data_IF_704894916674
#
_entry.id   IF_704894916674
#
_cell.length_a   1.000
_cell.length_b   1.000
_cell.length_c   1.000
_cell.angle_alpha   90.00
_cell.angle_beta   90.00
_cell.angle_gamma   90.00
#
_symmetry.space_group_name_H-M   'P 1'
#
loop_
_entity.id
_entity.type
_entity.pdbx_description
1 polymer ?
#
# COMPACT_ATOMS: atom_id res chain seq x y z
N UNK A 1 -17.68 -1.96 -73.48
CA UNK A 1 -19.33 -1.21 -73.43
C UNK A 1 -19.15 -1.61 -71.63
N UNK A 2 -18.78 0.06 -71.32
CA UNK A 2 -19.60 0.51 -69.96
C UNK A 2 -19.28 -0.30 -68.50
N UNK A 3 -18.84 0.69 -68.00
CA UNK A 3 -19.16 0.78 -66.25
C UNK A 3 -18.58 -0.53 -65.28
N UNK A 4 -18.26 -0.30 -63.95
CA UNK A 4 -18.10 1.22 -63.34
C UNK A 4 -17.07 0.82 -61.94
N UNK A 5 -15.69 1.68 -61.37
CA UNK A 5 -15.77 2.49 -60.52
C UNK A 5 -16.50 1.80 -59.51
N UNK A 6 -15.30 1.34 -58.39
CA UNK A 6 -15.97 0.65 -56.98
C UNK A 6 -14.33 1.10 -56.26
N UNK A 7 -13.72 2.89 -56.74
CA UNK A 7 -12.58 3.38 -56.11
C UNK A 7 -12.94 3.53 -54.47
N UNK A 8 -12.12 2.92 -53.36
CA UNK A 8 -11.56 3.96 -52.34
C UNK A 8 -12.82 4.41 -51.47
N UNK A 9 -13.31 3.57 -50.46
CA UNK A 9 -14.02 3.94 -49.26
C UNK A 9 -13.83 2.71 -48.20
N UNK A 10 -12.71 1.95 -48.20
CA UNK A 10 -13.13 1.49 -46.52
C UNK A 10 -11.26 0.80 -46.35
N UNK A 11 -10.72 1.76 -46.39
CA UNK A 11 -9.59 1.75 -46.04
C UNK A 11 -9.05 3.38 -44.28
N UNK A 12 -10.11 4.09 -44.38
CA UNK A 12 -10.36 5.22 -43.82
C UNK A 12 -10.80 5.37 -42.43
N UNK A 13 -11.47 3.35 -42.17
CA UNK A 13 -12.20 3.28 -40.79
C UNK A 13 -11.29 2.43 -39.70
N UNK A 14 -10.10 1.52 -40.31
CA UNK A 14 -9.67 0.55 -39.29
C UNK A 14 -8.36 0.90 -38.78
N UNK A 15 -7.88 2.29 -38.48
CA UNK A 15 -7.35 2.97 -38.40
C UNK A 15 -6.87 3.98 -37.01
N UNK A 16 -8.36 3.87 -36.65
CA UNK A 16 -8.84 4.81 -35.42
C UNK A 16 -9.18 3.85 -33.96
N UNK A 17 -8.76 2.67 -33.76
CA UNK A 17 -8.76 1.76 -32.97
C UNK A 17 -7.76 0.90 -32.75
N UNK A 18 -6.73 2.01 -32.83
CA UNK A 18 -5.42 1.80 -31.57
C UNK A 18 -6.08 1.95 -30.23
N UNK A 19 -6.78 1.29 -29.51
CA UNK A 19 -7.33 1.72 -28.10
C UNK A 19 -6.30 2.48 -27.28
N UNK A 20 -6.40 3.02 -26.82
CA UNK A 20 -5.80 4.41 -25.78
C UNK A 20 -5.84 3.23 -24.75
N UNK A 21 -4.82 2.28 -24.54
CA UNK A 21 -4.35 1.70 -23.23
C UNK A 21 -3.66 2.98 -22.80
N UNK A 22 -4.61 3.57 -22.25
CA UNK A 22 -3.97 4.35 -21.14
C UNK A 22 -3.28 3.52 -19.88
N UNK A 23 -1.98 3.49 -20.14
CA UNK A 23 -1.41 2.19 -19.29
C UNK A 23 -1.33 3.01 -17.56
N UNK A 24 -2.67 2.56 -17.06
CA UNK A 24 -3.05 2.74 -16.08
C UNK A 24 -2.03 1.93 -14.79
N UNK A 25 -1.09 2.63 -14.58
CA UNK A 25 0.09 2.23 -13.89
C UNK A 25 0.45 2.86 -12.85
N UNK A 26 0.97 2.89 -11.98
CA UNK A 26 0.56 3.76 -10.44
C UNK A 26 1.64 2.75 -9.35
N UNK A 27 1.49 4.09 -8.73
CA UNK A 27 2.11 3.24 -6.98
C UNK A 27 1.48 3.39 -6.07
N UNK A 28 2.03 2.58 -4.79
CA UNK A 28 1.68 2.48 -3.28
C UNK A 28 2.69 1.80 -3.01
N UNK A 29 2.36 2.32 -1.51
CA UNK A 29 3.61 1.99 -0.10
C UNK A 29 2.69 0.80 0.35
N UNK A 30 3.95 -0.06 0.68
CA UNK A 30 3.48 -1.38 0.72
C UNK A 30 4.14 -1.81 2.52
N UNK A 31 5.11 -1.00 2.67
CA UNK A 31 5.64 -1.26 4.37
C UNK A 31 6.49 0.11 4.35
N UNK A 32 5.32 0.70 5.36
CA UNK A 32 4.52 0.20 6.09
C UNK A 32 3.26 0.10 5.41
N UNK A 33 2.32 -0.59 5.90
CA UNK A 33 0.61 -0.74 4.65
C UNK A 33 0.59 0.72 4.76
N UNK A 34 0.09 1.48 3.76
CA UNK A 34 -0.74 2.64 4.08
C UNK A 34 -2.58 2.27 3.48
N UNK A 35 -3.16 3.12 4.31
CA UNK A 35 -4.65 3.41 4.26
C UNK A 35 -5.76 2.86 3.26
N UNK A 36 -4.55 2.60 1.58
CA UNK A 36 -5.26 2.52 0.40
C UNK A 36 -4.85 0.77 0.00
N UNK A 37 -3.81 0.08 0.71
CA UNK A 37 -3.23 -0.82 0.47
C UNK A 37 -3.39 -1.73 1.59
N UNK A 38 -3.74 -1.46 2.98
CA UNK A 38 -3.92 -1.75 4.33
C UNK A 38 -4.87 -3.49 4.46
N UNK A 39 -6.09 -3.59 3.38
CA UNK A 39 -6.55 -4.89 2.86
C UNK A 39 -5.81 -5.74 2.54
N UNK A 40 -4.88 -5.97 1.33
CA UNK A 40 -3.77 -6.55 1.17
C UNK A 40 -3.09 -7.54 1.88
N UNK A 41 -3.11 -6.63 3.79
CA UNK A 41 -2.26 -7.69 4.59
C UNK A 41 -3.37 -7.63 5.48
N UNK A 42 -4.30 -7.72 5.12
CA UNK A 42 -6.10 -8.70 6.14
C UNK A 42 -5.86 -7.46 6.87
N UNK A 43 -6.13 -6.17 7.03
CA UNK A 43 -6.93 -5.30 7.56
C UNK A 43 -8.54 -5.02 7.16
N UNK A 44 -8.80 -4.75 7.93
CA UNK A 44 -10.68 -4.28 7.87
C UNK A 44 -10.90 -3.27 7.00
N UNK A 45 -9.66 -2.65 6.47
CA UNK A 45 -10.11 -1.14 5.48
C UNK A 45 -10.76 -2.06 4.53
N UNK A 46 -11.44 -1.20 4.24
CA UNK A 46 -12.59 -1.76 2.82
C UNK A 46 -10.88 -1.85 1.68
N UNK A 47 -12.20 -3.36 1.06
CA UNK A 47 -11.18 -3.55 -0.50
C UNK A 47 -10.76 -1.95 -1.10
N UNK A 48 -9.90 -1.69 -1.94
CA UNK A 48 -9.37 -0.96 -2.99
C UNK A 48 -8.45 -1.59 -4.02
N UNK A 49 -9.09 -2.15 -4.94
CA UNK A 49 -8.44 -2.34 -6.30
C UNK A 49 -7.50 -1.50 -6.54
N UNK A 50 -7.90 -0.24 -6.42
CA UNK A 50 -6.99 0.63 -7.03
C UNK A 50 -5.99 1.95 -6.70
N UNK A 51 -6.07 0.69 -5.20
CA UNK A 51 -5.18 1.22 -4.42
C UNK A 51 -3.68 1.89 -4.96
N UNK A 52 -3.09 1.31 -5.79
CA UNK A 52 -1.88 2.28 -6.53
C UNK A 52 -2.46 3.41 -7.09
N UNK A 53 -3.72 3.98 -6.98
CA UNK A 53 -4.58 5.12 -7.83
C UNK A 53 -4.42 6.48 -7.21
N UNK A 54 -3.30 6.53 -5.76
CA UNK A 54 -3.26 8.07 -5.24
C UNK A 54 -2.80 8.77 -6.08
N UNK A 55 -3.47 9.44 -6.94
CA UNK A 55 -2.63 10.46 -8.09
C UNK A 55 -3.11 11.34 -7.97
N UNK A 56 -3.48 12.37 -6.71
CA UNK A 56 -4.49 13.95 -6.68
C UNK A 56 -5.63 13.79 -7.37
N UNK A 57 -6.19 12.45 -8.05
CA UNK A 57 -7.25 12.84 -8.96
C UNK A 57 -6.93 12.75 -10.33
N UNK A 58 -5.19 13.12 -10.57
CA UNK A 58 -5.01 13.16 -12.00
C UNK A 58 -4.64 14.54 -12.32
N UNK A 59 -3.55 13.98 -12.84
CA UNK A 59 -2.57 15.41 -13.85
C UNK A 59 -3.27 17.11 -13.53
N UNK A 60 -4.07 16.63 -14.72
CA UNK A 60 -5.10 17.82 -14.93
C UNK A 60 -6.03 18.22 -13.56
N UNK A 61 -6.59 17.43 -13.08
CA UNK A 61 -7.23 17.73 -11.58
C UNK A 61 -5.93 18.18 -10.77
N UNK A 62 -5.31 17.87 -10.73
CA UNK A 62 -4.28 18.40 -9.66
C UNK A 62 -4.02 19.72 -10.10
N UNK A 63 -3.20 20.10 -11.04
CA UNK A 63 -2.52 20.63 -11.52
C UNK A 63 -3.43 22.31 -12.26
N UNK A 64 -4.40 21.91 -13.00
CA UNK A 64 -5.66 23.01 -13.55
C UNK A 64 -6.85 23.52 -13.22
N UNK A 65 -7.05 22.13 -12.34
CA UNK A 65 -8.52 22.59 -11.50
C UNK A 65 -8.62 22.64 -9.98
N UNK A 66 -7.39 22.07 -9.30
CA UNK A 66 -6.88 22.49 -7.94
C UNK A 66 -5.70 23.41 -7.79
N UNK A 67 -5.29 23.66 -9.06
CA UNK A 67 -4.37 24.69 -9.02
C UNK A 67 -2.81 24.17 -8.21
N UNK A 68 -2.58 23.03 -8.45
CA UNK A 68 -1.36 22.21 -7.87
C UNK A 68 -2.03 21.50 -6.43
N UNK A 69 -2.71 21.66 -6.14
CA UNK A 69 -3.16 21.27 -4.68
C UNK A 69 -3.68 19.55 -5.08
N UNK A 70 -3.31 18.98 -4.07
CA UNK A 70 -3.72 17.64 -3.84
C UNK A 70 -4.24 17.45 -1.98
N UNK A 71 -5.04 16.35 -1.82
CA UNK A 71 -5.10 15.88 -0.61
C UNK A 71 -4.12 15.21 0.29
N UNK A 72 -4.56 15.58 1.46
CA UNK A 72 -2.91 14.95 2.94
C UNK A 72 -2.56 13.78 2.61
N UNK A 73 -3.35 13.10 2.21
CA UNK A 73 -3.32 11.53 1.32
C UNK A 73 -3.74 10.67 0.20
N UNK A 74 -3.70 11.75 -0.80
CA UNK A 74 -3.40 11.29 -2.34
C UNK A 74 -5.08 12.03 -3.05
N UNK A 75 -5.94 11.87 -2.07
CA UNK A 75 -7.05 12.16 -3.06
C UNK A 75 -6.81 13.31 -3.43
N UNK A 76 -8.12 13.99 -4.45
CA UNK A 76 -8.01 14.80 -5.23
C UNK A 76 -8.49 15.85 -4.49
N UNK A 77 -8.02 17.08 -4.20
CA UNK A 77 -8.40 17.98 -3.70
C UNK A 77 -9.25 18.51 -2.73
N UNK A 78 -9.99 18.61 -5.02
CA UNK A 78 -11.72 19.20 -4.64
C UNK A 78 -12.82 18.52 -3.64
N UNK A 79 -12.78 17.11 -3.53
CA UNK A 79 -13.47 16.37 -2.56
C UNK A 79 -13.31 17.02 -1.70
N UNK A 80 -14.91 16.61 -0.24
CA UNK A 80 -15.34 17.34 0.15
C UNK A 80 -14.54 15.89 1.34
N UNK A 81 -14.16 16.90 2.75
CA UNK A 81 -13.48 16.57 3.46
C UNK A 81 -14.62 15.84 4.50
N UNK A 82 -13.90 14.54 5.13
CA UNK A 82 -13.20 13.86 4.79
C UNK A 82 -13.18 13.25 3.87
N UNK A 83 -11.85 13.28 3.03
CA UNK A 83 -11.18 12.78 1.70
C UNK A 83 -11.59 11.01 2.14
N UNK A 84 -11.45 10.22 1.37
CA UNK A 84 -11.46 8.57 1.91
C UNK A 84 -10.06 8.13 2.50
N UNK A 85 -9.11 8.90 1.88
CA UNK A 85 -8.14 8.36 2.33
C UNK A 85 -7.30 9.29 3.85
N UNK A 86 -8.17 9.98 4.15
CA UNK A 86 -8.49 11.86 5.17
C UNK A 86 -8.67 10.65 6.70
N UNK A 87 -8.27 11.01 7.79
CA UNK A 87 -8.90 10.83 8.87
C UNK A 87 -10.44 11.27 9.31
N UNK A 88 -10.80 9.79 9.76
CA UNK A 88 -12.17 9.68 9.50
C UNK A 88 -13.23 9.41 7.81
N UNK A 89 -12.32 9.26 7.08
CA UNK A 89 -12.79 8.74 5.79
C UNK A 89 -12.93 7.02 5.91
N UNK A 90 -13.33 6.30 4.69
CA UNK A 90 -13.12 5.20 4.59
C UNK A 90 -12.05 4.46 4.35
N UNK A 91 -11.25 4.73 4.34
CA UNK A 91 -9.54 3.76 4.53
C UNK A 91 -8.94 4.48 5.76
N UNK A 92 -9.37 6.03 5.67
CA UNK A 92 -8.55 6.44 7.34
C UNK A 92 -9.56 6.26 8.52
N UNK A 93 -9.07 4.89 8.88
CA UNK A 93 -9.69 4.55 9.95
C UNK A 93 -8.47 4.71 11.62
N UNK A 94 -7.80 4.82 11.17
CA UNK A 94 -6.46 5.36 12.56
C UNK A 94 -6.15 3.91 12.74
N UNK A 95 -5.94 3.10 11.95
CA UNK A 95 -5.73 1.34 12.46
C UNK A 95 -4.28 1.37 12.30
N UNK A 96 -3.28 0.91 13.05
CA UNK A 96 -2.22 0.67 13.50
C UNK A 96 -1.52 -0.01 12.68
N UNK A 97 -0.81 -0.04 11.55
CA UNK A 97 -0.21 -0.78 10.63
C UNK A 97 1.16 -1.22 10.81
N UNK A 98 2.02 -0.40 11.65
CA UNK A 98 3.20 -0.88 12.25
C UNK A 98 3.65 -0.23 13.77
N UNK A 99 4.42 -0.61 14.04
CA UNK A 99 5.34 -0.63 15.37
C UNK A 99 6.53 -0.32 15.38
N UNK A 100 7.62 0.93 15.85
CA UNK A 100 8.30 1.31 15.49
C UNK A 100 9.39 1.61 17.21
N UNK A 101 10.21 1.89 17.63
CA UNK A 101 10.69 2.81 18.26
C UNK A 101 11.28 3.70 17.55
N UNK A 102 11.59 5.35 18.93
CA UNK A 102 12.14 6.38 18.32
C UNK A 102 13.53 5.97 18.20
N UNK A 103 13.79 6.68 16.86
CA UNK A 103 15.37 6.93 15.90
C UNK A 103 15.54 5.23 15.10
N UNK A 104 14.76 4.45 15.05
CA UNK A 104 15.17 3.52 14.71
C UNK A 104 14.72 3.74 12.78
N UNK A 105 16.07 2.81 12.29
CA UNK A 105 15.74 2.84 10.62
C UNK A 105 14.79 1.57 10.47
N UNK A 106 13.57 2.14 9.76
CA UNK A 106 12.75 1.26 9.21
C UNK A 106 13.01 0.95 7.88
N UNK A 107 12.56 -0.37 7.15
CA UNK A 107 12.73 -0.53 5.89
C UNK A 107 11.27 -0.22 5.34
N UNK A 108 11.01 0.36 4.27
CA UNK A 108 10.35 0.70 3.33
C UNK A 108 10.22 0.10 2.34
N UNK A 109 9.23 -0.20 1.74
CA UNK A 109 8.77 -1.24 0.39
C UNK A 109 7.86 -0.33 -0.63
N UNK A 110 8.08 0.06 -1.82
CA UNK A 110 7.21 0.63 -2.71
C UNK A 110 6.98 -0.37 -3.61
N UNK A 111 5.75 -0.19 -4.08
CA UNK A 111 5.73 -1.19 -5.21
C UNK A 111 4.98 -0.07 -6.46
N UNK A 112 5.49 -0.15 -7.71
CA UNK A 112 5.24 0.84 -8.76
C UNK A 112 4.61 -0.28 -9.93
N UNK A 113 3.14 -0.10 -10.51
CA UNK A 113 3.19 -0.94 -10.74
C UNK A 113 3.09 -0.17 -12.70
N UNK A 114 3.56 1.42 -12.55
CA UNK A 114 4.59 1.41 -13.51
C UNK A 114 5.35 2.58 -13.28
N UNK A 115 6.66 2.30 -13.98
CA UNK A 115 7.60 3.34 -13.34
C UNK A 115 7.75 4.55 -13.82
N UNK A 116 7.40 5.73 -13.47
CA UNK A 116 7.60 6.72 -14.56
C UNK A 116 8.62 7.82 -13.92
N UNK A 117 10.05 6.77 -13.05
CA UNK A 117 11.08 7.66 -12.71
C UNK A 117 11.08 8.39 -11.92
N UNK A 118 11.88 9.17 -11.25
CA UNK A 118 11.45 10.51 -10.36
C UNK A 118 12.27 10.03 -8.78
N UNK A 119 11.17 10.36 -8.03
CA UNK A 119 11.74 10.12 -6.75
C UNK A 119 10.34 9.91 -5.64
N UNK A 120 11.02 9.31 -4.55
CA UNK A 120 10.42 9.42 -3.23
C UNK A 120 10.97 10.22 -2.42
N UNK A 121 9.44 10.77 -1.34
CA UNK A 121 9.82 11.71 -0.67
C UNK A 121 9.14 11.15 0.88
N UNK A 122 9.50 11.27 2.20
CA UNK A 122 8.87 10.52 3.02
C UNK A 122 9.04 11.48 4.41
N UNK A 123 7.74 11.65 5.05
CA UNK A 123 7.75 12.26 5.89
C UNK A 123 6.75 11.91 7.09
N UNK A 124 7.20 12.54 8.39
CA UNK A 124 6.01 11.69 9.18
C UNK A 124 5.77 12.99 10.05
N UNK A 125 4.15 12.98 10.50
CA UNK A 125 3.52 13.82 12.00
C UNK A 125 3.04 12.74 12.76
N UNK A 126 3.64 13.72 13.93
CA UNK A 126 3.19 13.22 15.13
C UNK A 126 1.70 14.10 15.65
N UNK A 127 0.69 13.04 15.21
CA UNK A 127 -0.60 13.55 15.42
C UNK A 127 -1.46 13.33 16.15
N UNK A 128 -1.00 11.72 16.92
CA UNK A 128 -2.54 11.27 18.21
C UNK A 128 -3.56 11.21 18.39
N UNK A 129 -4.22 11.45 17.35
CA UNK A 129 -5.69 11.81 16.75
C UNK A 129 -6.07 11.03 16.07
N UNK A 130 -6.52 9.90 15.50
CA UNK A 130 -7.41 9.47 14.29
C UNK A 130 -8.31 10.00 14.02
N UNK A 131 -8.94 10.68 14.81
CA UNK A 131 -10.18 11.38 14.37
C UNK A 131 -10.09 12.74 13.69
N UNK A 132 -8.51 13.61 13.75
CA UNK A 132 -7.92 14.90 13.17
C UNK A 132 -7.32 14.17 12.01
N UNK A 133 -7.24 15.18 10.91
CA UNK A 133 -6.05 14.71 9.71
C UNK A 133 -4.68 15.63 9.72
N UNK A 134 -3.59 14.86 9.82
CA UNK A 134 -2.25 15.74 9.53
C UNK A 134 -2.23 16.74 8.53
N UNK A 135 -1.58 17.78 9.21
CA UNK A 135 -1.20 19.03 7.93
C UNK A 135 -0.42 18.68 7.31
N UNK A 136 -0.46 18.98 6.28
CA UNK A 136 1.59 19.87 5.62
C UNK A 136 2.63 20.32 6.32
N UNK A 137 1.92 21.29 7.42
CA UNK A 137 2.84 21.69 7.68
C UNK A 137 3.52 20.58 9.14
N UNK A 138 2.64 20.10 9.66
CA UNK A 138 3.19 19.01 10.27
C UNK A 138 4.35 17.67 9.81
N UNK A 139 4.00 17.37 8.43
CA UNK A 139 5.11 16.66 7.24
C UNK A 139 6.13 17.16 6.98
N UNK A 140 6.23 18.76 6.92
CA UNK A 140 7.38 19.42 6.46
C UNK A 140 7.92 19.52 7.75
N UNK A 141 7.85 19.25 8.59
CA UNK A 141 8.60 19.44 10.06
C UNK A 141 9.68 18.03 10.60
N UNK A 142 9.00 17.06 9.79
CA UNK A 142 9.83 16.05 9.62
C UNK A 142 9.82 14.93 8.46
N UNK A 143 10.58 15.49 7.43
CA UNK A 143 11.45 14.29 6.77
C UNK A 143 11.92 13.24 7.15
N UNK A 144 11.61 12.45 6.43
CA UNK A 144 12.66 11.00 6.77
C UNK A 144 13.68 10.87 5.61
N UNK A 145 14.93 10.89 6.32
CA UNK A 145 15.99 11.16 5.81
C UNK A 145 16.74 9.20 5.42
N UNK A 146 16.63 9.11 4.26
CA UNK A 146 17.31 7.99 3.55
C UNK A 146 18.91 7.32 4.96
N UNK A 147 18.48 5.56 5.15
CA UNK A 147 19.63 5.51 5.76
C UNK A 147 21.10 5.53 5.74
N UNK A 148 22.08 5.84 6.43
CA UNK A 148 23.61 6.22 5.66
C UNK A 148 23.69 7.52 4.77
N UNK A 149 22.44 8.39 4.79
CA UNK A 149 22.59 9.38 3.79
C UNK A 149 22.11 10.86 4.18
N UNK A 150 22.39 11.92 4.09
CA UNK A 150 21.85 13.04 3.99
C UNK A 150 20.43 13.77 2.93
N UNK A 151 20.55 12.72 2.63
CA UNK A 151 18.83 12.78 1.40
C UNK A 151 17.94 12.22 2.51
N UNK A 152 16.94 12.61 1.95
CA UNK A 152 15.48 12.26 2.09
C UNK A 152 14.79 12.23 0.76
N UNK A 153 15.03 12.36 -0.46
CA UNK A 153 14.96 11.95 -1.95
C UNK A 153 15.59 10.55 -2.38
N UNK A 154 14.53 10.53 -2.23
CA UNK A 154 15.14 8.56 -3.03
C UNK A 154 14.94 8.53 -4.22
N UNK A 155 16.08 8.82 -5.11
CA UNK A 155 16.06 8.85 -6.63
C UNK A 155 16.09 7.55 -7.56
N UNK A 156 14.55 7.42 -8.12
CA UNK A 156 14.72 6.23 -8.68
C UNK A 156 15.42 5.22 -9.23
N UNK A 157 16.20 4.68 -9.25
CA UNK A 157 17.58 4.04 -10.46
C UNK A 157 16.75 3.89 -12.28
N UNK A 158 18.08 4.49 -12.85
CA UNK A 158 17.75 4.50 -14.26
C UNK A 158 17.79 3.71 -14.83
N UNK A 159 18.41 1.93 -14.03
CA UNK A 159 17.84 0.89 -14.74
C UNK A 159 17.06 -0.12 -13.73
N UNK A 160 15.94 0.78 -13.47
CA UNK A 160 15.25 0.23 -12.56
C UNK A 160 13.98 -0.36 -13.49
N UNK A 161 13.38 -1.33 -13.77
CA UNK A 161 12.07 -2.24 -14.52
C UNK A 161 11.02 -1.37 -14.85
N UNK A 162 10.05 -1.65 -15.55
CA UNK A 162 8.88 -0.62 -15.99
C UNK A 162 7.69 -0.94 -14.78
N UNK A 163 7.90 -2.12 -14.20
CA UNK A 163 7.00 -2.61 -13.36
C UNK A 163 8.44 -3.03 -12.08
N UNK A 164 8.42 -2.25 -11.00
CA UNK A 164 9.56 -2.74 -9.60
C UNK A 164 8.83 -2.51 -8.52
N UNK A 165 10.11 -3.58 -7.46
CA UNK A 165 9.44 -3.20 -5.95
C UNK A 165 10.43 -2.34 -5.50
N UNK A 166 10.64 -1.60 -4.91
CA UNK A 166 11.82 -0.50 -4.33
C UNK A 166 11.63 -0.69 -2.86
N UNK A 167 12.76 -1.51 -2.16
CA UNK A 167 13.30 -1.39 -1.16
C UNK A 167 14.60 0.05 -0.62
N UNK A 168 14.21 0.23 0.32
CA UNK A 168 15.25 1.20 0.92
C UNK A 168 14.95 1.53 2.36
N UNK A 169 16.44 1.89 3.15
CA UNK A 169 15.43 1.98 4.84
C UNK A 169 15.54 3.75 4.83
N UNK A 170 15.25 4.11 5.74
CA UNK A 170 14.75 5.71 6.74
C UNK A 170 14.48 5.84 8.08
N UNK A 171 15.29 7.17 8.44
CA UNK A 171 15.19 6.80 9.86
C UNK A 171 14.22 7.61 10.63
N UNK A 172 14.05 6.87 11.66
CA UNK A 172 12.61 7.93 11.86
C UNK A 172 13.31 9.08 13.21
N UNK A 173 12.90 9.89 13.28
CA UNK A 173 13.22 10.92 14.44
C UNK A 173 13.33 10.11 15.77
N UNK A 174 14.71 10.47 16.71
CA UNK A 174 15.23 9.84 18.09
C UNK A 174 14.11 10.49 18.97
N UNK A 175 13.87 11.41 18.71
CA UNK A 175 13.31 12.03 19.76
C UNK A 175 11.35 12.42 19.80
N UNK A 176 11.14 11.49 18.71
CA UNK A 176 9.68 11.68 18.24
C UNK A 176 8.78 10.06 18.63
N UNK A 177 7.81 10.29 19.58
CA UNK A 177 6.73 9.44 20.05
C UNK A 177 6.13 10.06 19.82
N UNK A 178 4.45 8.75 19.43
CA UNK A 178 3.57 9.11 19.10
C UNK A 178 2.68 7.38 19.09
N UNK A 179 1.51 7.60 19.70
CA UNK A 179 0.21 6.66 19.85
C UNK A 179 -0.68 6.64 18.51
N UNK A 180 -0.62 7.80 17.33
CA UNK A 180 -0.47 7.49 16.60
C UNK A 180 -0.03 8.43 15.11
N UNK A 181 0.79 7.81 14.55
CA UNK A 181 1.42 8.91 13.63
C UNK A 181 1.11 8.87 12.45
N UNK A 182 1.48 9.74 11.38
CA UNK A 182 1.00 9.25 10.39
C UNK A 182 2.28 9.65 9.44
N UNK A 183 2.69 8.62 8.73
CA UNK A 183 3.80 8.76 7.16
C UNK A 183 3.32 8.89 6.56
N UNK A 184 3.37 10.36 5.82
CA UNK A 184 3.17 10.82 4.05
C UNK A 184 4.76 9.68 3.17
N UNK A 185 4.03 8.62 2.35
CA UNK A 185 4.59 8.75 1.11
C UNK A 185 4.71 9.49 0.35
N UNK A 186 5.19 10.44 -0.57
CA UNK A 186 4.65 10.93 -1.85
C UNK A 186 5.99 10.29 -2.99
N UNK A 187 5.32 10.19 -3.92
CA UNK A 187 5.78 9.64 -5.60
C UNK A 187 5.76 11.11 -6.17
N UNK A 188 7.20 11.49 -6.84
CA UNK A 188 7.02 12.60 -8.36
C UNK A 188 7.83 11.94 -9.68
N UNK A 189 6.56 12.10 -10.54
CA UNK A 189 7.35 11.24 -11.50
C UNK A 189 8.07 11.89 -12.32
N UNK A 190 8.62 11.45 -12.98
CA UNK A 190 9.58 12.48 -13.96
C UNK A 190 9.59 12.06 -15.57
N UNK A 191 7.93 11.83 -15.61
CA UNK A 191 8.20 11.40 -17.41
C UNK A 191 7.50 12.64 -18.16
N UNK A 192 6.94 13.62 -17.68
CA UNK A 192 6.04 14.82 -17.39
C UNK A 192 7.36 15.80 -18.33
N UNK A 193 6.64 16.23 -19.55
CA UNK A 193 7.66 17.49 -20.38
C UNK A 193 6.93 19.29 -19.92
N UNK A 194 8.34 19.71 -19.61
CA UNK A 194 7.75 21.04 -19.32
C UNK A 194 9.19 22.27 -18.92
N UNK A 195 8.91 23.43 -18.67
CA UNK A 195 9.83 24.57 -18.46
C UNK A 195 10.98 24.11 -17.13
N UNK A 196 12.02 23.72 -17.46
CA UNK A 196 13.33 23.70 -16.42
C UNK A 196 13.11 25.20 -15.88
N UNK A 197 14.20 25.34 -14.42
CA UNK A 197 14.53 26.26 -13.97
C UNK A 197 15.37 27.53 -14.86
N UNK A 198 15.67 26.66 -15.86
CA UNK A 198 16.89 27.57 -16.47
C UNK A 198 16.11 28.17 -17.76
N UNK A 199 14.54 27.70 -18.03
CA UNK A 199 13.76 28.54 -19.53
C UNK A 199 13.82 27.53 -20.39
N UNK A 200 14.48 26.27 -20.08
CA UNK A 200 14.33 25.43 -21.15
C UNK A 200 13.41 24.41 -21.12
N UNK A 201 12.91 23.61 -22.22
CA UNK A 201 12.31 22.10 -21.98
C UNK A 201 12.82 21.04 -22.12
N UNK A 202 12.56 20.54 -20.46
CA UNK A 202 12.64 18.62 -21.15
C UNK A 202 11.84 17.74 -20.67
N UNK A 203 12.02 16.60 -20.89
CA UNK A 203 11.35 15.21 -19.19
C UNK A 203 12.20 15.54 -18.59
N UNK A 204 11.08 15.14 -17.43
CA UNK A 204 11.30 15.42 -15.98
C UNK A 204 11.47 16.89 -15.33
N UNK A 205 10.58 18.06 -16.31
CA UNK A 205 10.79 19.01 -15.94
C UNK A 205 8.81 19.95 -15.86
N UNK A 206 9.15 20.95 -15.04
CA UNK A 206 7.63 21.25 -14.68
C UNK A 206 6.87 20.13 -13.54
N UNK A 207 5.35 20.68 -13.91
CA UNK A 207 4.76 19.77 -12.72
C UNK A 207 4.65 18.76 -12.93
N UNK A 208 5.11 17.63 -11.64
CA UNK A 208 4.98 16.42 -12.08
C UNK A 208 3.49 15.97 -11.67
N UNK A 209 3.00 14.51 -12.10
CA UNK A 209 2.19 13.72 -11.48
C UNK A 209 2.46 13.18 -10.07
N UNK A 210 1.81 13.24 -9.21
CA UNK A 210 2.26 13.26 -7.73
C UNK A 210 1.50 12.11 -7.39
N UNK A 211 1.82 11.17 -6.56
CA UNK A 211 1.08 9.94 -5.47
C UNK A 211 1.57 10.04 -4.44
N UNK A 212 0.33 9.88 -3.65
CA UNK A 212 0.86 9.99 -2.15
C UNK A 212 -0.09 9.21 -1.53
N UNK A 213 0.72 8.53 -0.15
CA UNK A 213 0.17 7.66 0.50
C UNK A 213 -0.18 7.89 1.74
N UNK A 214 -0.51 7.23 2.71
CA UNK A 214 -0.56 7.84 4.08
C UNK A 214 -0.79 6.05 4.78
N UNK A 215 0.62 6.47 5.97
CA UNK A 215 -0.07 4.77 7.10
C UNK A 215 -0.09 5.40 8.16
N UNK A 216 -0.74 4.74 9.23
CA UNK A 216 -0.93 5.00 9.99
C UNK A 216 -0.17 4.29 11.11
N UNK A 217 0.75 4.42 12.42
CA UNK A 217 2.23 3.93 12.66
C UNK A 217 2.28 4.44 14.09
N UNK A 218 2.74 3.19 15.27
CA UNK A 218 2.90 4.05 16.67
C UNK A 218 5.03 4.12 16.76
N UNK A 219 5.23 5.53 17.29
CA UNK A 219 6.45 4.79 17.91
C UNK A 219 6.65 4.88 19.47
N UNK A 220 7.12 4.26 19.89
CA UNK A 220 7.45 4.65 21.50
C UNK A 220 9.29 4.74 21.79
N UNK A 221 9.10 5.02 22.34
CA UNK A 221 10.45 5.34 23.53
C UNK A 221 11.14 4.20 23.38
N UNK A 222 12.82 4.59 23.60
CA UNK A 222 13.79 3.46 23.54
C UNK A 222 14.32 3.63 24.83
N UNK A 223 13.61 4.43 25.77
CA UNK A 223 14.01 3.96 27.51
C UNK A 223 14.02 2.69 27.74
N UNK A 224 15.03 1.86 27.42
CA UNK A 224 15.36 0.37 28.26
C UNK A 224 16.44 -0.13 27.16
N UNK A 225 17.69 0.03 27.56
CA UNK A 225 18.70 -0.56 27.16
C UNK A 225 18.86 -2.00 27.13
N UNK A 226 17.40 -3.03 26.68
CA UNK A 226 17.20 -4.36 26.39
C UNK A 226 17.04 -4.68 24.87
N UNK A 227 17.48 -5.28 24.33
CA UNK A 227 17.04 -5.74 23.00
C UNK A 227 15.56 -5.48 22.78
N UNK A 228 15.62 -5.19 21.37
CA UNK A 228 14.04 -4.76 20.71
C UNK A 228 12.99 -5.22 21.72
N UNK A 229 11.96 -5.29 22.44
CA UNK A 229 11.03 -5.71 22.48
C UNK A 229 10.95 -6.54 21.73
N UNK A 230 11.00 -7.87 21.67
CA UNK A 230 10.09 -8.74 20.30
C UNK A 230 8.65 -8.01 20.91
N UNK A 231 8.05 -7.54 20.16
CA UNK A 231 6.52 -7.67 20.01
C UNK A 231 5.75 -8.70 20.18
N UNK A 232 6.28 -9.58 20.57
CA UNK A 232 5.44 -10.66 21.16
C UNK A 232 4.18 -10.13 22.56
N UNK A 233 2.93 -10.35 21.37
CA UNK A 233 2.09 -9.93 22.34
C UNK A 233 1.18 -8.89 21.40
N UNK A 234 2.23 -8.10 20.76
CA UNK A 234 0.89 -7.22 20.04
C UNK A 234 -0.13 -7.55 19.21
N UNK A 235 -0.97 -8.16 19.36
CA UNK A 235 -1.98 -8.67 18.24
C UNK A 235 -2.37 -6.76 17.94
N UNK A 236 -2.42 -6.98 16.84
CA UNK A 236 -3.41 -6.18 16.15
C UNK A 236 -5.04 -6.73 16.06
N UNK A 237 -6.10 -6.40 16.88
CA UNK A 237 -6.82 -6.97 16.74
C UNK A 237 -7.41 -6.87 15.58
N UNK A 238 -7.15 -6.08 14.66
CA UNK A 238 -7.50 -5.93 13.31
C UNK A 238 -6.59 -6.24 11.78
N UNK A 239 -5.67 -7.47 12.34
CA UNK A 239 -5.02 -8.49 11.08
C UNK A 239 -6.36 -9.08 11.03
N UNK A 240 -7.37 -9.11 9.78
CA UNK A 240 -7.98 -10.50 9.86
C UNK A 240 -6.21 -11.58 9.59
N UNK A 241 -6.67 -12.20 10.72
CA UNK A 241 -5.21 -12.99 10.74
C UNK A 241 -5.73 -14.03 9.99
N UNK A 242 -4.86 -14.18 8.66
CA UNK A 242 -5.10 -15.24 7.68
C UNK A 242 -4.73 -16.50 8.54
N UNK A 243 -5.61 -17.46 8.72
CA UNK A 243 -5.47 -19.14 9.73
C UNK A 243 -4.19 -19.70 9.01
N UNK A 244 -3.05 -20.00 9.34
CA UNK A 244 -1.90 -20.76 9.19
C UNK A 244 -2.22 -21.97 9.91
N UNK A 245 -2.28 -23.56 9.47
CA UNK A 245 -2.16 -24.69 9.94
C UNK A 245 -1.17 -25.45 9.66
N UNK A 246 -0.70 -26.55 10.39
CA UNK A 246 0.34 -27.30 10.28
C UNK A 246 -0.47 -28.47 8.78
N UNK A 247 0.54 -28.42 7.94
CA UNK A 247 0.61 -29.36 6.96
C UNK A 247 0.54 -30.69 7.32
N UNK A 248 -0.55 -31.23 6.25
CA UNK A 248 -0.81 -32.72 7.27
C UNK A 248 0.66 -33.95 7.69
N UNK A 249 1.53 -33.52 7.42
CA UNK A 249 2.92 -34.11 8.13
C UNK A 249 2.79 -33.96 9.46
N UNK A 250 2.44 -32.48 10.16
CA UNK A 250 3.06 -31.82 11.78
C UNK A 250 1.84 -31.44 12.13
N UNK A 251 0.03 -31.93 11.56
CA UNK A 251 -0.58 -31.64 12.25
C UNK A 251 -1.17 -32.16 13.70
N UNK A 252 0.01 -33.46 14.02
CA UNK A 252 -0.52 -34.08 14.80
C UNK A 252 0.29 -33.73 16.29
N UNK A 253 1.59 -32.62 16.15
CA UNK A 253 2.38 -32.43 16.86
C UNK A 253 1.38 -30.77 17.73
N UNK A 254 1.62 -31.16 19.14
CA UNK A 254 0.59 -30.30 20.13
C UNK A 254 0.74 -28.95 19.28
N UNK A 255 0.26 -27.93 19.36
CA UNK A 255 0.72 -26.09 19.16
C UNK A 255 1.26 -25.89 17.97
N UNK A 256 1.23 -26.73 17.35
CA UNK A 256 1.76 -26.85 15.68
C UNK A 256 0.74 -25.54 14.72
N UNK A 257 -0.26 -25.59 14.99
CA UNK A 257 -0.86 -25.25 14.16
C UNK A 257 -0.57 -23.29 15.03
N UNK A 258 -0.08 -23.09 15.76
CA UNK A 258 -0.08 -21.97 16.57
C UNK A 258 1.25 -21.33 16.52
N UNK A 259 2.40 -22.59 16.50
CA UNK A 259 3.59 -22.31 15.48
C UNK A 259 3.69 -21.63 14.30
N UNK A 260 2.63 -22.08 13.52
CA UNK A 260 2.69 -21.80 11.99
C UNK A 260 1.97 -20.34 12.08
N UNK A 261 0.85 -19.88 12.61
CA UNK A 261 0.21 -18.48 12.78
C UNK A 261 1.50 -17.63 13.03
N UNK A 262 2.12 -18.33 13.82
CA UNK A 262 3.44 -16.98 14.75
C UNK A 262 4.25 -16.89 13.98
N UNK A 263 5.19 -18.16 12.94
CA UNK A 263 6.00 -17.93 12.08
C UNK A 263 5.49 -17.70 11.19
N UNK A 264 4.66 -17.93 10.39
CA UNK A 264 3.79 -17.26 8.90
C UNK A 264 3.56 -16.13 8.70
N UNK A 265 2.73 -15.39 9.83
CA UNK A 265 2.60 -14.34 9.84
C UNK A 265 3.60 -13.17 10.29
N UNK A 266 4.34 -13.56 10.92
CA UNK A 266 5.30 -12.18 11.70
C UNK A 266 5.79 -12.19 10.09
N UNK A 267 6.90 -10.81 10.27
CA UNK A 267 7.56 -10.05 9.68
C UNK A 267 8.81 -9.50 10.07
N UNK A 268 9.61 -10.39 9.21
CA UNK A 268 9.84 -10.72 7.80
C UNK A 268 9.26 -12.12 8.07
N UNK A 269 8.55 -12.70 6.64
CA UNK A 269 7.81 -14.49 7.67
C UNK A 269 8.74 -15.57 7.30
N UNK A 270 8.41 -16.45 8.35
CA UNK A 270 9.21 -17.68 8.02
C UNK A 270 8.27 -19.18 7.83
N UNK A 271 7.83 -18.92 6.23
CA UNK A 271 6.89 -19.89 7.06
C UNK A 271 7.03 -21.43 5.80
N UNK A 272 7.69 -22.51 6.11
CA UNK A 272 8.26 -23.57 5.68
C UNK A 272 6.70 -24.25 4.89
N UNK A 273 6.62 -24.11 3.89
CA UNK A 273 5.41 -24.60 3.22
C UNK A 273 5.51 -26.57 3.32
N UNK A 274 6.83 -27.09 3.94
CA UNK A 274 6.18 -28.42 4.33
C UNK A 274 5.73 -28.84 5.53
N UNK A 275 6.14 -27.73 6.44
CA UNK A 275 5.61 -27.31 7.65
C UNK A 275 4.18 -26.88 7.89
N UNK A 276 3.91 -25.76 7.09
CA UNK A 276 2.79 -25.21 7.08
C UNK A 276 2.58 -24.74 5.67
N UNK A 277 0.71 -24.86 5.84
CA UNK A 277 0.09 -24.43 4.89
C UNK A 277 -0.76 -22.97 5.60
N UNK A 278 -0.94 -21.67 5.18
CA UNK A 278 -1.80 -20.88 5.11
C UNK A 278 -2.62 -20.30 3.87
N UNK A 279 -3.95 -20.98 4.01
CA UNK A 279 -4.57 -20.92 3.22
C UNK A 279 -5.34 -19.03 2.64
N UNK A 280 -5.39 -19.06 1.59
CA UNK A 280 -5.93 -17.84 0.59
C UNK A 280 -7.48 -17.76 0.39
N UNK A 281 -7.91 -19.14 0.56
CA UNK A 281 -9.51 -19.51 0.14
C UNK A 281 -9.62 -20.93 0.84
N UNK A 282 -11.13 -20.60 0.59
CA UNK A 282 -11.76 -21.21 2.16
C UNK A 282 -13.03 -21.84 0.99
N UNK A 283 -12.91 -23.49 0.67
CA UNK A 283 -14.22 -24.07 0.23
C UNK A 283 -14.84 -25.22 1.18
N UNK A 284 -16.15 -24.27 0.64
CA UNK A 284 -17.33 -26.06 1.89
C UNK A 284 -17.31 -26.59 0.88
N UNK A 285 -17.29 -27.49 1.86
CA UNK A 285 -16.63 -29.38 1.67
C UNK A 285 -18.16 -29.71 2.41
N UNK A 286 -18.27 -31.09 2.05
CA UNK A 286 -19.48 -32.16 2.84
C UNK A 286 -21.01 -31.62 2.71
N UNK A 287 -21.46 -31.18 3.89
CA UNK A 287 -22.70 -31.32 4.12
C UNK A 287 -22.70 -29.68 3.71
N UNK A 288 -22.10 -28.65 3.23
CA UNK A 288 -22.09 -27.38 3.05
C UNK A 288 -21.37 -27.06 1.84
N UNK A 289 -21.04 -28.24 0.76
CA UNK A 289 -20.52 -28.13 -0.59
C UNK A 289 -21.72 -27.69 -1.46
N UNK A 290 -21.59 -26.56 -2.39
CA UNK A 290 -22.51 -26.33 -3.42
C UNK A 290 -23.68 -25.07 -2.93
N UNK A 291 -23.26 -24.59 -1.63
CA UNK A 291 -24.76 -24.05 -0.92
C UNK A 291 -24.12 -22.67 -1.27
N UNK A 292 -24.79 -21.34 -1.86
CA UNK A 292 -25.22 -20.37 -2.22
C UNK A 292 -24.57 -19.83 -0.79
N UNK A 293 -23.42 -18.85 -1.08
CA UNK A 293 -22.74 -18.35 0.79
C UNK A 293 -22.27 -19.03 1.15
N UNK A 294 -21.95 -20.57 1.00
CA UNK A 294 -21.01 -21.45 1.82
C UNK A 294 -19.82 -21.27 1.97
N UNK A 295 -18.63 -20.43 0.57
CA UNK A 295 -17.48 -20.64 0.61
C UNK A 295 -17.45 -19.02 1.29
N UNK A 296 -17.98 -17.93 0.96
CA UNK A 296 -18.19 -16.80 1.94
C UNK A 296 -18.19 -16.95 3.23
N UNK A 297 -18.99 -17.76 3.76
CA UNK A 297 -19.45 -18.02 5.17
C UNK A 297 -18.25 -18.65 5.70
N UNK A 298 -17.61 -19.44 5.01
CA UNK A 298 -16.17 -20.54 4.77
C UNK A 298 -14.97 -19.47 5.52
N UNK A 299 -15.12 -18.25 4.72
CA UNK A 299 -14.04 -17.36 4.73
C UNK A 299 -13.56 -16.49 5.97
N UNK A 300 -15.45 -16.10 6.62
CA UNK A 300 -16.01 -15.67 7.39
C UNK A 300 -15.60 -16.28 8.99
N UNK A 301 -16.22 -17.66 8.73
CA UNK A 301 -15.88 -18.48 10.07
C UNK A 301 -14.88 -19.28 10.02
N UNK A 302 -13.69 -19.57 9.01
CA UNK A 302 -12.46 -20.18 9.28
C UNK A 302 -11.32 -19.29 9.11
N UNK A 303 -10.89 -18.41 8.20
CA UNK A 303 -10.00 -17.54 8.12
C UNK A 303 -9.64 -16.51 9.07
N UNK A 304 -9.96 -16.89 10.18
CA UNK A 304 -9.93 -16.06 11.22
C UNK A 304 -9.28 -16.61 12.37
N UNK A 305 -8.46 -15.43 13.59
CA UNK A 305 -7.92 -15.96 14.61
C UNK A 305 -8.81 -16.83 15.66
N UNK A 306 -8.35 -17.80 16.16
CA UNK A 306 -9.40 -18.57 17.40
C UNK A 306 -10.97 -19.37 16.47
N UNK A 307 -10.98 -19.20 15.12
CA UNK A 307 -11.59 -19.67 14.92
C UNK A 307 -11.41 -21.32 14.90
N UNK A 308 -12.95 -21.92 15.33
CA UNK A 308 -12.78 -23.48 15.47
C UNK A 308 -13.31 -23.88 14.12
N UNK A 309 -12.74 -24.20 13.28
CA UNK A 309 -12.71 -24.31 11.57
C UNK A 309 -13.01 -25.56 11.54
N UNK A 310 -13.80 -27.38 11.53
CA UNK A 310 -14.17 -28.20 11.69
C UNK A 310 -13.48 -28.63 9.87
N UNK A 311 -12.48 -29.67 9.96
CA UNK A 311 -11.60 -29.97 9.23
C UNK A 311 -12.59 -30.75 8.08
N UNK A 312 -13.90 -31.34 8.67
CA UNK A 312 -14.64 -32.06 7.76
C UNK A 312 -15.73 -31.05 7.17
N UNK A 313 -15.78 -30.57 7.10
CA UNK A 313 -16.78 -29.07 6.82
C UNK A 313 -16.76 -27.90 5.58
N UNK A 314 -14.92 -27.77 5.58
CA UNK A 314 -14.19 -26.72 4.74
C UNK A 314 -12.76 -26.93 4.69
N UNK A 315 -12.19 -26.51 3.29
CA UNK A 315 -11.00 -26.77 3.02
C UNK A 315 -10.91 -26.37 1.72
#
# INVERSE_FOLDING_TARGET
MKLRSFSVLIILGSCLLECLTLVKGHGRLMDPPARNAMWRFGYPNPVNYNDNELFCGGYAVQWEQNAGRCGICGDAYHLKTPRPHEAGGEYGKGIISRYYTAGQEIEVEVELTANHYGRFEMYLCPNNNPRKEATQDCFNRFPLYISGSREYRYLIPRDAKKKDIFRYKVRLPAYVTCTQCVLQWTYYTANMWGTCSNGTEAVGCGKAETFRNCADVAIVSNTGGGLPPLFVNNRNPYLLDQKCIASPAFRVLPGMDKWCENNCLRYPPNCPETACYCPQECVAIGELEGKEGADTYCMDACLNYGSDCPAKRYF
#
